data_IF_126680977340
#
_entry.id   IF_126680977340
#
_cell.length_a   1.000
_cell.length_b   1.000
_cell.length_c   1.000
_cell.angle_alpha   90.00
_cell.angle_beta   90.00
_cell.angle_gamma   90.00
#
_symmetry.space_group_name_H-M   'P 1'
#
loop_
_entity.id
_entity.type
_entity.pdbx_description
1 polymer ?
#
# COMPACT_ATOMS: atom_id res chain seq x y z
N UNK A 1 9.53 0.70 8.99
CA UNK A 1 10.06 -0.11 8.91
C UNK A 1 11.44 -1.07 9.70
N UNK A 2 11.76 -1.96 10.03
CA UNK A 2 12.89 -2.26 10.37
C UNK A 2 14.05 -2.16 8.93
N UNK A 3 15.45 -1.85 9.06
CA UNK A 3 16.20 -1.64 7.83
C UNK A 3 16.47 -2.47 7.89
N UNK A 4 15.60 -3.60 7.06
CA UNK A 4 16.09 -4.96 6.61
C UNK A 4 16.98 -4.94 5.28
N UNK A 5 17.57 -3.74 4.59
CA UNK A 5 18.36 -3.83 3.20
C UNK A 5 19.56 -3.21 3.59
N UNK A 6 19.49 -2.01 4.51
CA UNK A 6 20.91 -1.12 5.05
C UNK A 6 20.25 0.40 4.60
N UNK A 7 20.92 1.34 4.83
CA UNK A 7 20.64 2.72 4.69
C UNK A 7 20.53 3.06 3.26
N UNK A 8 19.02 3.82 2.99
CA UNK A 8 18.38 4.27 1.69
C UNK A 8 19.58 4.82 0.55
N UNK A 9 20.26 5.65 1.65
CA UNK A 9 21.10 6.59 0.76
C UNK A 9 22.70 5.88 0.25
N UNK A 10 22.62 4.20 0.72
CA UNK A 10 23.23 3.56 0.13
C UNK A 10 22.88 3.09 -1.31
N UNK A 11 24.12 2.82 -2.03
CA UNK A 11 24.16 2.37 -3.79
C UNK A 11 23.34 0.96 -3.14
N UNK A 12 24.48 0.30 -2.46
CA UNK A 12 23.94 -0.82 -2.47
C UNK A 12 22.50 -1.44 -1.94
N UNK A 13 22.12 -0.69 -0.97
CA UNK A 13 20.77 -0.47 -0.33
C UNK A 13 19.66 -0.65 -1.82
N UNK A 14 20.47 0.69 -2.76
CA UNK A 14 19.20 0.72 -3.71
C UNK A 14 19.27 -0.38 -4.33
N UNK A 15 20.56 -0.91 -5.05
CA UNK A 15 20.62 -1.84 -6.36
C UNK A 15 19.62 -3.59 -5.64
N UNK A 16 20.27 -3.22 -4.35
CA UNK A 16 18.90 -4.58 -3.83
C UNK A 16 17.67 -4.21 -3.40
N UNK A 17 17.33 -3.33 -3.05
CA UNK A 17 15.56 -2.94 -3.64
C UNK A 17 15.45 -2.49 -4.60
N UNK A 18 16.03 -2.62 -5.80
CA UNK A 18 15.72 -2.70 -7.68
C UNK A 18 15.80 -3.94 -7.84
N UNK A 19 16.40 -4.97 -7.31
CA UNK A 19 16.86 -6.56 -7.39
C UNK A 19 15.37 -7.06 -6.80
N UNK A 20 15.15 -6.65 -5.79
CA UNK A 20 13.71 -7.18 -4.96
C UNK A 20 12.38 -6.83 -5.78
N UNK A 21 12.56 -5.75 -6.36
CA UNK A 21 11.59 -5.20 -7.43
C UNK A 21 11.47 -5.90 -8.43
N UNK A 22 12.55 -5.88 -9.12
CA UNK A 22 12.82 -6.75 -10.68
C UNK A 22 12.03 -8.12 -10.07
N UNK A 23 12.10 -8.74 -9.10
CA UNK A 23 11.68 -10.19 -8.70
C UNK A 23 10.06 -10.11 -8.46
N UNK A 24 9.70 -9.38 -7.34
CA UNK A 24 8.46 -9.07 -7.34
C UNK A 24 7.44 -8.60 -8.54
N UNK A 25 8.11 -7.84 -9.73
CA UNK A 25 7.31 -7.77 -11.65
C UNK A 25 7.43 -8.85 -12.04
N UNK A 26 8.94 -9.83 -12.04
CA UNK A 26 8.92 -11.24 -12.74
C UNK A 26 7.69 -12.10 -12.24
N UNK A 27 7.24 -12.30 -10.74
CA UNK A 27 6.20 -12.95 -10.07
C UNK A 27 5.10 -12.21 -10.23
N UNK A 28 4.77 -11.36 -10.49
CA UNK A 28 3.25 -10.73 -11.23
C UNK A 28 2.42 -11.44 -12.27
N UNK A 29 1.76 -12.13 -12.13
CA UNK A 29 0.40 -12.85 -12.87
C UNK A 29 0.43 -11.57 -13.90
N UNK A 30 0.96 -11.16 -15.16
CA UNK A 30 -0.09 -10.63 -16.01
C UNK A 30 -1.43 -10.75 -15.63
N UNK A 31 -2.66 -10.03 -15.19
CA UNK A 31 -3.77 -10.47 -14.94
C UNK A 31 -4.13 -11.22 -16.70
N UNK A 32 -5.03 -11.39 -16.26
CA UNK A 32 -5.67 -12.74 -17.44
C UNK A 32 -6.49 -11.33 -18.39
N UNK A 33 -5.69 -12.04 -20.15
CA UNK A 33 -6.34 -10.43 -20.71
C UNK A 33 -7.97 -10.90 -20.54
N UNK A 34 -8.88 -10.60 -20.07
CA UNK A 34 -10.08 -9.92 -19.68
C UNK A 34 -9.61 -8.23 -19.59
N UNK A 35 -8.61 -7.84 -20.42
CA UNK A 35 -8.15 -6.34 -20.50
C UNK A 35 -9.26 -5.86 -21.45
N UNK A 36 -9.67 -5.10 -20.25
CA UNK A 36 -10.42 -4.40 -21.50
C UNK A 36 -9.98 -3.76 -22.19
N UNK A 37 -10.50 -2.93 -23.34
CA UNK A 37 -9.08 -2.77 -23.92
C UNK A 37 -9.34 -1.14 -23.52
N UNK A 38 -8.10 -0.68 -23.16
CA UNK A 38 -7.81 0.91 -22.86
C UNK A 38 -8.98 1.54 -24.15
N UNK A 39 -9.90 2.59 -24.22
CA UNK A 39 -10.93 3.14 -24.86
C UNK A 39 -10.03 3.58 -25.66
N UNK A 40 -10.45 3.09 -27.00
CA UNK A 40 -9.74 3.38 -28.07
C UNK A 40 -10.08 5.03 -28.55
N UNK A 41 -8.84 5.48 -28.19
CA UNK A 41 -8.64 6.91 -27.96
C UNK A 41 -7.88 7.05 -29.75
N UNK A 42 -8.37 6.68 -31.12
CA UNK A 42 -8.24 6.72 -32.07
C UNK A 42 -8.65 8.09 -33.12
N UNK A 43 -8.71 9.05 -31.88
CA UNK A 43 -9.34 10.51 -32.61
C UNK A 43 -9.65 11.74 -31.31
N UNK A 44 -8.90 12.65 -31.14
CA UNK A 44 -9.19 13.97 -30.47
C UNK A 44 -10.57 14.19 -30.00
N UNK A 45 -11.61 13.93 -30.13
CA UNK A 45 -12.61 14.53 -30.71
C UNK A 45 -13.58 13.26 -29.32
N UNK A 46 -12.83 12.01 -29.21
CA UNK A 46 -13.74 10.86 -28.45
C UNK A 46 -13.17 10.86 -27.65
N UNK A 47 -11.50 11.46 -27.43
CA UNK A 47 -10.92 11.61 -25.70
C UNK A 47 -11.70 12.81 -25.19
N UNK A 48 -11.94 14.10 -25.59
CA UNK A 48 -12.42 15.27 -24.91
C UNK A 48 -13.84 14.66 -24.62
N UNK A 49 -14.68 13.88 -25.39
CA UNK A 49 -15.96 13.34 -25.12
C UNK A 49 -15.90 12.32 -23.62
N UNK A 50 -14.77 11.64 -23.81
CA UNK A 50 -14.55 10.76 -22.41
C UNK A 50 -14.19 11.59 -21.48
N UNK A 51 -13.47 12.24 -21.23
CA UNK A 51 -13.21 13.35 -20.65
C UNK A 51 -14.15 14.02 -20.06
N UNK A 52 -15.34 14.38 -20.95
CA UNK A 52 -15.99 15.56 -20.17
C UNK A 52 -17.09 14.39 -19.20
N UNK A 53 -17.53 13.17 -19.56
CA UNK A 53 -18.16 12.35 -19.39
C UNK A 53 -17.54 11.67 -17.74
N UNK A 54 -16.00 11.45 -17.79
CA UNK A 54 -15.08 11.48 -16.73
C UNK A 54 -15.42 12.56 -15.56
N UNK A 55 -15.52 13.45 -15.57
CA UNK A 55 -15.41 14.86 -15.33
C UNK A 55 -16.83 14.82 -14.47
N UNK A 56 -18.11 14.53 -15.47
CA UNK A 56 -19.71 14.43 -14.92
C UNK A 56 -19.15 13.18 -13.75
N UNK A 57 -18.94 11.89 -13.90
CA UNK A 57 -18.68 11.12 -13.23
C UNK A 57 -18.49 11.28 -11.76
N UNK A 58 -17.21 12.12 -11.67
CA UNK A 58 -16.40 12.41 -10.54
C UNK A 58 -17.59 13.18 -10.09
N UNK A 59 -18.08 14.07 -10.44
CA UNK A 59 -18.74 15.01 -9.54
C UNK A 59 -20.16 14.30 -9.15
N UNK A 60 -20.88 13.85 -9.89
CA UNK A 60 -22.15 13.14 -9.82
C UNK A 60 -21.50 12.01 -8.57
N UNK A 61 -21.08 10.72 -8.48
CA UNK A 61 -20.83 9.94 -7.74
C UNK A 61 -20.34 10.81 -6.33
N UNK A 62 -20.00 12.11 -6.70
CA UNK A 62 -19.85 12.40 -5.07
C UNK A 62 -17.79 12.54 -4.85
N UNK A 63 -16.94 11.98 -5.88
CA UNK A 63 -15.63 12.21 -5.88
C UNK A 63 -14.86 12.90 -4.95
N UNK A 64 -15.49 14.32 -5.41
CA UNK A 64 -14.70 15.77 -5.20
C UNK A 64 -15.41 15.88 -3.46
N UNK A 65 -16.49 14.74 -2.71
CA UNK A 65 -16.77 14.91 -1.43
C UNK A 65 -14.80 14.54 -0.61
N UNK A 66 -14.65 13.52 -1.46
CA UNK A 66 -13.60 12.95 -0.84
C UNK A 66 -12.26 13.38 -0.78
N UNK A 67 -12.18 13.69 -2.55
CA UNK A 67 -10.90 13.52 -3.03
C UNK A 67 -10.93 15.13 -3.86
N UNK A 68 -9.38 15.93 -3.93
CA UNK A 68 -9.34 16.73 -4.84
C UNK A 68 -7.84 16.87 -5.82
N UNK A 69 -7.16 18.22 -6.18
CA UNK A 69 -6.19 17.16 -7.52
C UNK A 69 -5.36 18.75 -6.71
N UNK A 70 -5.00 19.28 -5.66
CA UNK A 70 -4.24 20.03 -5.02
C UNK A 70 -2.45 19.51 -4.98
N UNK A 71 -1.49 19.93 -5.19
CA UNK A 71 -0.38 19.13 -4.77
C UNK A 71 0.04 19.84 -3.85
N UNK A 72 -0.14 20.64 -2.99
CA UNK A 72 -0.29 21.10 -1.51
C UNK A 72 -0.08 20.68 -0.51
N UNK A 73 1.14 20.25 0.11
CA UNK A 73 1.26 19.46 1.62
C UNK A 73 0.52 20.09 2.88
N UNK A 74 -0.02 21.05 2.37
CA UNK A 74 -1.22 21.28 3.94
C UNK A 74 -2.45 20.81 3.22
N UNK A 75 -3.34 20.35 4.39
CA UNK A 75 -4.64 19.85 4.25
C UNK A 75 -5.42 20.69 3.70
N UNK A 76 -6.08 20.53 2.75
CA UNK A 76 -7.64 21.05 2.34
C UNK A 76 -8.37 21.23 3.30
N UNK A 77 -9.60 22.61 3.34
CA UNK A 77 -10.20 22.68 4.42
C UNK A 77 -11.28 21.13 4.88
N UNK A 78 -11.47 20.68 3.90
CA UNK A 78 -12.27 19.79 4.32
C UNK A 78 -11.04 18.26 4.37
N UNK A 79 -10.47 17.84 4.73
CA UNK A 79 -8.95 17.17 4.67
C UNK A 79 -9.59 15.42 4.03
N UNK A 80 -9.67 16.55 2.65
CA UNK A 80 -9.47 15.62 1.36
C UNK A 80 -8.47 14.92 0.90
N UNK A 81 -8.46 13.68 -0.05
CA UNK A 81 -7.48 13.02 -0.38
C UNK A 81 -7.08 13.60 -1.96
N UNK A 82 -5.73 14.01 -2.02
CA UNK A 82 -5.41 14.21 -3.10
C UNK A 82 -4.92 13.35 -3.82
N UNK A 83 -5.31 13.19 -5.36
CA UNK A 83 -5.29 12.33 -6.43
C UNK A 83 -4.50 13.15 -7.25
N UNK A 84 -3.18 14.26 -7.04
CA UNK A 84 -2.18 14.69 -8.20
C UNK A 84 -1.09 13.64 -8.38
N UNK A 85 -0.92 12.87 -7.65
CA UNK A 85 -0.12 11.89 -8.05
C UNK A 85 -0.61 10.37 -8.50
N UNK A 86 -1.67 10.37 -8.24
CA UNK A 86 -2.73 8.92 -8.89
C UNK A 86 -2.35 8.54 -10.14
N UNK A 87 -1.70 9.21 -11.15
CA UNK A 87 -1.24 8.68 -12.31
C UNK A 87 0.46 8.01 -12.39
N UNK A 88 0.99 8.30 -10.89
CA UNK A 88 2.60 7.24 -10.89
C UNK A 88 1.83 6.27 -10.20
N UNK A 89 1.07 5.82 -9.56
CA UNK A 89 0.61 4.75 -8.48
C UNK A 89 -0.20 3.71 -9.88
N UNK A 90 -1.33 4.06 -10.55
CA UNK A 90 -1.65 3.21 -11.38
C UNK A 90 -1.89 3.57 -13.09
N UNK A 91 -1.17 2.44 -13.66
CA UNK A 91 -1.83 2.52 -14.88
C UNK A 91 -3.70 2.82 -15.38
N UNK A 92 -3.61 3.11 -16.40
CA UNK A 92 -5.30 3.60 -16.72
C UNK A 92 -6.24 2.26 -16.50
N UNK A 93 -5.74 0.87 -16.56
CA UNK A 93 -6.25 -0.65 -16.83
C UNK A 93 -6.79 -0.44 -15.48
N UNK A 94 -5.34 -0.57 -14.22
CA UNK A 94 -5.41 -0.79 -13.16
C UNK A 94 -6.31 0.44 -12.47
N UNK A 95 -6.06 1.35 -12.59
CA UNK A 95 -7.28 2.39 -12.11
C UNK A 95 -8.60 2.02 -12.51
N UNK A 96 -9.01 1.76 -13.76
CA UNK A 96 -10.21 1.40 -14.55
C UNK A 96 -10.85 -0.35 -13.01
N UNK A 97 -10.21 -1.26 -12.87
CA UNK A 97 -10.39 -2.05 -12.19
C UNK A 97 -10.55 -1.73 -10.42
N UNK A 98 -9.50 -0.94 -10.21
CA UNK A 98 -9.36 -0.42 -8.83
C UNK A 98 -10.82 -0.10 -8.55
N UNK A 99 -11.40 1.24 -9.10
CA UNK A 99 -12.62 2.01 -9.40
C UNK A 99 -13.93 1.17 -9.46
N UNK A 100 -13.60 -0.02 -9.80
CA UNK A 100 -14.98 -0.99 -10.42
C UNK A 100 -15.61 -1.69 -8.82
N UNK A 101 -13.98 -2.34 -8.36
CA UNK A 101 -13.99 -3.19 -7.01
C UNK A 101 -13.17 -2.16 -6.00
N UNK A 102 -13.08 -1.51 -5.52
CA UNK A 102 -12.35 -0.79 -3.93
C UNK A 102 -11.78 -2.16 -3.22
N UNK A 103 -12.71 -2.40 -2.86
CA UNK A 103 -12.71 -3.45 -1.84
C UNK A 103 -12.43 -4.85 -2.00
N UNK A 104 -11.98 -5.16 -3.33
CA UNK A 104 -10.84 -6.20 -3.95
C UNK A 104 -9.67 -6.01 -3.44
N UNK A 105 -9.05 -4.83 -3.33
CA UNK A 105 -8.13 -3.96 -3.28
C UNK A 105 -7.68 -4.55 -1.34
N UNK A 106 -8.74 -3.31 -0.60
CA UNK A 106 -8.73 -3.48 0.80
C UNK A 106 -10.04 -3.68 1.06
N UNK A 107 -10.81 -4.87 2.19
CA UNK A 107 -11.96 -5.58 2.33
C UNK A 107 -12.48 -3.68 2.90
N UNK A 108 -11.49 -3.52 4.13
CA UNK A 108 -11.88 -1.86 4.82
C UNK A 108 -11.31 -0.42 3.94
N UNK A 109 -11.58 -0.44 2.89
CA UNK A 109 -11.34 0.43 2.22
C UNK A 109 -13.09 1.88 2.27
N UNK A 110 -12.83 2.85 2.63
CA UNK A 110 -13.33 3.60 2.70
C UNK A 110 -14.27 4.02 1.57
N UNK A 111 -13.84 3.87 0.39
CA UNK A 111 -13.75 4.47 -1.04
C UNK A 111 -15.62 3.30 -1.66
N UNK A 112 -16.47 3.58 -1.58
CA UNK A 112 -17.82 2.66 -2.13
C UNK A 112 -17.48 1.89 -2.97
N UNK A 113 -18.22 1.07 -3.26
CA UNK A 113 -18.53 0.97 -5.00
C UNK A 113 -19.56 0.86 -5.56
N UNK A 114 -19.32 2.22 -6.18
CA UNK A 114 -20.16 3.10 -7.32
C UNK A 114 -20.91 1.86 -8.75
N UNK A 115 -20.61 0.97 -8.44
CA UNK A 115 -21.47 -0.25 -9.12
C UNK A 115 -20.86 0.50 -10.75
N UNK A 116 -19.92 1.25 -11.35
CA UNK A 116 -19.71 1.58 -12.29
C UNK A 116 -19.43 0.78 -13.40
N UNK A 117 -20.42 1.24 -14.69
CA UNK A 117 -19.80 0.46 -15.96
C UNK A 117 -18.57 0.51 -16.61
N UNK A 118 -18.16 -0.34 -17.52
CA UNK A 118 -16.87 -0.17 -18.10
C UNK A 118 -16.50 1.19 -18.67
N UNK A 119 -17.87 1.64 -19.39
CA UNK A 119 -17.63 2.81 -19.73
C UNK A 119 -17.51 4.31 -18.65
N UNK A 120 -18.01 4.30 -18.07
CA UNK A 120 -18.21 5.57 -16.57
C UNK A 120 -16.98 5.19 -15.83
N UNK A 121 -15.93 3.77 -15.70
CA UNK A 121 -15.01 3.71 -15.23
C UNK A 121 -13.64 4.29 -15.92
N UNK A 122 -14.02 3.86 -17.74
CA UNK A 122 -12.93 4.24 -18.49
C UNK A 122 -12.96 5.50 -18.76
N UNK A 123 -14.06 6.44 -18.28
CA UNK A 123 -14.03 7.53 -18.44
C UNK A 123 -13.54 8.35 -17.45
N UNK A 124 -13.93 8.28 -16.43
CA UNK A 124 -13.24 8.55 -14.66
C UNK A 124 -11.94 8.40 -14.95
N UNK A 125 -11.68 6.73 -15.13
CA UNK A 125 -9.88 6.58 -15.18
C UNK A 125 -9.17 7.76 -16.05
N UNK A 126 -9.52 8.10 -17.53
CA UNK A 126 -9.11 9.23 -18.50
C UNK A 126 -8.87 10.13 -17.69
N UNK A 127 -10.01 10.83 -17.14
CA UNK A 127 -10.66 12.04 -16.45
C UNK A 127 -9.44 12.60 -15.27
N UNK A 128 -9.33 11.29 -14.18
CA UNK A 128 -8.27 10.81 -13.20
C UNK A 128 -6.99 10.80 -13.38
N UNK A 129 -6.58 10.98 -14.39
CA UNK A 129 -4.97 10.36 -14.67
C UNK A 129 -4.55 12.15 -15.75
N UNK A 130 -5.51 12.39 -16.65
CA UNK A 130 -5.68 13.49 -17.07
C UNK A 130 -5.07 14.66 -16.29
N UNK A 131 -5.88 14.90 -14.90
CA UNK A 131 -6.07 15.88 -13.73
C UNK A 131 -4.78 15.62 -12.76
N UNK A 132 -4.20 14.49 -13.01
CA UNK A 132 -3.22 14.53 -12.08
C UNK A 132 -1.73 14.49 -12.21
N UNK A 133 -1.87 16.50 -12.08
CA UNK A 133 -1.02 17.01 -12.62
C UNK A 133 0.74 17.01 -11.59
N UNK A 134 0.62 15.77 -10.57
CA UNK A 134 1.43 16.53 -9.53
C UNK A 134 2.59 15.80 -10.04
N UNK A 135 3.92 16.35 -9.20
CA UNK A 135 5.23 15.85 -9.95
C UNK A 135 6.12 15.50 -8.38
N UNK A 136 6.50 14.56 -8.56
CA UNK A 136 7.41 14.68 -7.24
C UNK A 136 8.65 15.26 -7.73
N UNK A 137 9.19 15.66 -6.90
CA UNK A 137 10.53 16.64 -6.96
C UNK A 137 11.60 15.48 -6.50
N UNK A 138 12.75 15.69 -7.72
CA UNK A 138 13.80 14.55 -7.24
C UNK A 138 13.43 13.22 -7.25
N UNK A 139 12.23 12.88 -8.02
CA UNK A 139 12.68 11.37 -8.22
C UNK A 139 13.19 10.68 -8.84
N UNK A 140 13.93 9.59 -7.59
CA UNK A 140 15.38 8.98 -7.86
C UNK A 140 14.98 7.94 -8.75
N UNK A 141 15.86 7.85 -9.81
CA UNK A 141 15.22 6.81 -10.82
C UNK A 141 16.33 5.41 -10.12
N UNK A 142 15.58 4.23 -9.60
CA UNK A 142 16.19 3.17 -9.34
C UNK A 142 17.05 2.88 -10.26
N UNK A 143 18.35 2.04 -10.15
CA UNK A 143 19.12 1.25 -10.71
C UNK A 143 18.62 0.03 -11.74
N UNK A 144 18.66 -0.41 -12.97
CA UNK A 144 18.05 -1.86 -13.04
C UNK A 144 18.34 -3.01 -12.39
N UNK A 145 17.48 -3.51 -11.79
CA UNK A 145 17.38 -4.79 -11.21
C UNK A 145 17.35 -6.02 -11.44
N UNK A 146 17.89 -6.91 -10.83
CA UNK A 146 18.00 -7.93 -11.61
C UNK A 146 16.90 -9.69 -10.90
N UNK A 147 15.74 -9.65 -11.39
CA UNK A 147 15.07 -11.02 -11.11
C UNK A 147 15.70 -12.06 -10.33
N UNK A 148 16.75 -12.31 -10.44
CA UNK A 148 17.52 -13.48 -10.29
C UNK A 148 18.47 -13.06 -8.80
N UNK A 149 19.14 -12.10 -8.73
CA UNK A 149 19.58 -11.77 -7.61
C UNK A 149 18.33 -11.04 -6.61
N UNK A 150 17.40 -10.13 -6.90
CA UNK A 150 15.99 -10.57 -6.37
C UNK A 150 15.54 -11.44 -5.65
N UNK A 151 15.40 -12.58 -6.33
CA UNK A 151 15.46 -14.01 -5.41
C UNK A 151 15.87 -14.73 -4.62
N UNK A 152 17.53 -14.43 -4.92
CA UNK A 152 18.17 -14.61 -3.44
C UNK A 152 18.22 -14.05 -2.16
N UNK A 153 17.67 -12.26 -2.64
CA UNK A 153 17.76 -11.73 -1.65
C UNK A 153 16.42 -12.02 -1.14
N UNK A 154 15.15 -12.44 -1.75
CA UNK A 154 14.10 -12.88 -0.91
C UNK A 154 14.22 -14.39 0.37
N UNK A 155 14.60 -15.09 -0.81
CA UNK A 155 14.61 -16.14 0.56
C UNK A 155 15.88 -16.57 1.42
N UNK A 156 17.15 -15.40 1.36
CA UNK A 156 18.22 -15.28 1.98
C UNK A 156 17.59 -14.16 3.78
N UNK A 157 16.77 -13.10 2.97
CA UNK A 157 15.86 -12.19 3.87
C UNK A 157 15.16 -13.24 4.69
N UNK A 158 14.43 -14.22 4.62
CA UNK A 158 13.51 -15.21 5.30
C UNK A 158 12.28 -15.09 4.84
N UNK A 159 11.85 -14.05 3.58
CA UNK A 159 10.40 -13.44 3.10
C UNK A 159 10.37 -14.53 3.02
N UNK A 160 10.58 -15.60 2.23
CA UNK A 160 9.58 -16.65 1.95
C UNK A 160 8.78 -17.38 2.55
N UNK A 161 9.38 -17.60 4.47
CA UNK A 161 8.95 -18.05 5.43
C UNK A 161 7.72 -17.54 5.38
N UNK A 162 7.09 -16.40 5.49
CA UNK A 162 5.89 -16.04 5.53
C UNK A 162 4.94 -15.99 4.16
N UNK A 163 5.64 -15.05 3.07
CA UNK A 163 5.19 -15.08 1.87
C UNK A 163 5.56 -16.57 1.16
N UNK A 164 4.87 -17.67 1.17
CA UNK A 164 5.63 -18.78 0.34
C UNK A 164 5.20 -19.03 -1.17
N UNK A 165 3.71 -18.53 -1.34
CA UNK A 165 3.82 -18.13 -2.36
C UNK A 165 3.15 -16.52 -2.75
N UNK A 166 3.46 -15.86 -3.86
CA UNK A 166 3.17 -14.98 -4.24
C UNK A 166 1.93 -15.04 -5.70
N UNK A 167 1.98 -16.15 -6.02
CA UNK A 167 0.71 -16.52 -7.36
C UNK A 167 -0.50 -16.51 -6.18
N UNK A 168 -0.89 -17.02 -5.21
CA UNK A 168 -2.05 -17.24 -4.12
C UNK A 168 -2.20 -16.21 -3.38
N UNK A 169 -3.05 -14.89 -4.42
CA UNK A 169 -4.05 -13.95 -3.39
C UNK A 169 -4.78 -14.56 -1.94
N UNK A 170 -4.67 -15.63 -2.11
CA UNK A 170 -4.82 -15.98 -0.67
C UNK A 170 -3.87 -15.90 0.43
N UNK A 171 -3.60 -15.71 1.55
CA UNK A 171 -2.36 -16.21 2.10
C UNK A 171 -2.98 -17.22 2.60
N UNK A 172 -2.14 -18.59 2.37
CA UNK A 172 -2.04 -19.50 3.32
C UNK A 172 -1.30 -19.19 4.66
N UNK A 173 -3.02 -18.99 5.49
CA UNK A 173 -3.09 -18.97 6.51
C UNK A 173 -2.01 -20.14 7.03
N UNK A 174 -0.40 -19.70 6.70
CA UNK A 174 0.21 -20.49 8.12
C UNK A 174 -0.68 -19.88 9.48
N UNK A 175 -1.10 -21.07 10.03
CA UNK A 175 -2.19 -20.67 11.05
C UNK A 175 -0.60 -20.51 12.08
N UNK A 176 -0.60 -19.50 12.13
CA UNK A 176 0.43 -18.68 13.16
C UNK A 176 -0.03 -19.09 14.43
N UNK A 177 -0.07 -19.95 14.42
CA UNK A 177 -0.22 -20.62 16.26
C UNK A 177 0.29 -19.22 16.92
N UNK A 178 -0.47 -18.62 17.68
CA UNK A 178 0.15 -17.24 18.30
C UNK A 178 1.08 -17.49 19.02
N UNK A 179 2.44 -16.70 18.64
CA UNK A 179 3.38 -17.53 19.25
C UNK A 179 3.17 -16.57 20.16
N UNK A 180 3.19 -17.52 21.47
CA UNK A 180 3.17 -17.16 22.80
C UNK A 180 3.90 -16.03 23.04
N UNK A 181 3.36 -14.51 23.58
CA UNK A 181 3.98 -13.37 24.06
C UNK A 181 4.56 -13.81 25.48
N UNK A 182 5.23 -15.27 26.14
CA UNK A 182 5.63 -15.44 26.97
C UNK A 182 6.91 -15.03 27.27
N UNK A 183 7.01 -13.57 27.17
CA UNK A 183 8.43 -13.42 26.99
C UNK A 183 9.04 -13.75 28.30
N UNK A 184 9.74 -14.37 28.48
CA UNK A 184 10.65 -15.06 29.71
C UNK A 184 11.94 -13.61 29.35
N UNK A 185 11.93 -12.83 28.84
CA UNK A 185 12.53 -11.24 28.69
C UNK A 185 11.60 -10.34 28.17
N UNK A 186 11.25 -9.19 28.63
CA UNK A 186 11.01 -8.15 27.69
C UNK A 186 12.12 -7.03 27.56
N UNK A 187 13.24 -7.52 28.15
CA UNK A 187 14.24 -6.14 28.08
C UNK A 187 14.96 -6.75 26.68
N UNK A 188 14.97 -7.69 26.17
CA UNK A 188 15.70 -8.42 25.27
C UNK A 188 14.79 -8.53 23.86
N UNK A 189 15.79 -8.93 23.08
CA UNK A 189 15.12 -8.73 21.08
C UNK A 189 14.79 -7.63 20.93
N UNK A 190 13.82 -7.27 20.36
CA UNK A 190 12.96 -6.29 19.59
C UNK A 190 12.81 -5.42 20.53
N UNK A 191 12.41 -5.32 22.16
CA UNK A 191 12.33 -4.70 22.82
C UNK A 191 13.85 -3.73 23.25
N UNK A 192 14.81 -4.18 23.34
CA UNK A 192 15.90 -4.46 23.94
C UNK A 192 16.51 -2.98 23.46
N UNK A 193 17.55 -1.91 24.55
CA UNK A 193 18.10 -0.60 23.87
C UNK A 193 19.18 -0.83 22.73
N UNK A 194 18.38 -0.21 21.99
CA UNK A 194 19.19 -0.22 20.69
C UNK A 194 20.87 -0.22 20.64
N UNK A 195 21.61 0.42 21.56
CA UNK A 195 22.82 0.51 21.96
C UNK A 195 23.54 -0.66 22.30
N UNK A 196 22.50 -1.67 22.53
CA UNK A 196 22.88 -3.02 22.83
C UNK A 196 22.19 -4.52 22.17
N UNK A 197 21.63 -4.04 21.02
CA UNK A 197 21.72 -4.62 20.18
C UNK A 197 22.48 -5.37 18.84
N UNK A 198 22.31 -6.73 18.29
CA UNK A 198 23.17 -7.58 17.33
C UNK A 198 22.66 -6.80 16.35
N UNK A 199 23.37 -7.05 14.77
CA UNK A 199 23.12 -6.66 14.10
C UNK A 199 21.60 -7.28 13.38
N UNK A 200 21.36 -8.75 13.88
CA UNK A 200 20.56 -9.50 13.18
C UNK A 200 19.35 -9.44 13.93
N UNK A 201 18.98 -8.61 15.27
CA UNK A 201 17.52 -8.07 15.42
C UNK A 201 17.07 -7.11 14.95
N UNK A 202 15.86 -7.00 14.41
CA UNK A 202 15.07 -6.07 13.69
C UNK A 202 14.93 -4.88 14.39
N UNK A 203 15.87 -3.79 14.32
CA UNK A 203 15.72 -2.02 15.35
C UNK A 203 14.36 -1.71 14.57
N UNK A 204 13.60 -1.16 15.83
CA UNK A 204 12.51 -0.11 15.62
C UNK A 204 12.65 0.67 16.53
N UNK A 205 12.36 1.98 15.76
CA UNK A 205 12.54 3.65 16.50
C UNK A 205 11.63 3.79 17.46
N UNK A 206 11.29 2.97 18.17
CA UNK A 206 10.97 3.15 19.41
C UNK A 206 11.40 4.32 20.54
N UNK A 207 10.69 5.26 21.03
CA UNK A 207 11.24 5.81 22.05
C UNK A 207 10.73 4.86 23.11
N UNK A 208 11.96 5.78 24.36
CA UNK A 208 11.75 4.74 25.66
C UNK A 208 10.72 4.65 26.37
N UNK A 209 10.06 5.49 26.52
CA UNK A 209 8.62 5.78 26.50
C UNK A 209 7.57 4.63 26.10
N UNK A 210 7.80 4.75 24.15
CA UNK A 210 6.92 3.81 23.91
C UNK A 210 7.28 2.32 24.16
N UNK A 211 8.67 2.01 24.48
CA UNK A 211 9.05 0.92 25.34
C UNK A 211 8.56 0.38 26.20
N UNK A 212 8.72 0.78 26.93
CA UNK A 212 8.18 0.52 28.43
C UNK A 212 7.05 0.64 28.61
N UNK A 213 5.80 1.39 27.71
CA UNK A 213 4.50 1.05 27.52
C UNK A 213 4.06 -0.37 26.99
N UNK A 214 4.79 -0.44 26.06
CA UNK A 214 4.78 -2.21 25.27
C UNK A 214 4.99 -3.07 26.26
N UNK A 215 6.06 -3.35 26.51
CA UNK A 215 6.77 -4.24 27.43
C UNK A 215 5.47 -4.10 28.93
N UNK A 216 5.13 -2.89 29.69
CA UNK A 216 3.80 -3.14 30.45
C UNK A 216 2.88 -3.62 29.95
N UNK A 217 1.67 -3.63 28.84
CA UNK A 217 1.30 -4.21 28.13
C UNK A 217 1.47 -5.77 28.11
N UNK A 218 2.58 -6.33 27.91
CA UNK A 218 2.88 -7.43 27.44
C UNK A 218 2.90 -8.05 28.48
N UNK A 219 3.52 -7.73 30.01
CA UNK A 219 3.40 -8.14 31.12
C UNK A 219 1.64 -8.43 31.52
N UNK A 220 0.80 -7.33 31.48
CA UNK A 220 0.29 -6.71 32.65
C UNK A 220 -1.34 -7.42 31.99
N UNK A 221 -1.46 -7.59 30.11
CA UNK A 221 -2.53 -7.19 29.57
C UNK A 221 -2.28 -8.07 28.27
N UNK A 222 -1.40 -8.87 27.89
CA UNK A 222 -1.28 -9.46 27.07
C UNK A 222 -2.33 -10.82 25.86
N UNK A 223 -3.23 -10.49 26.84
CA UNK A 223 -4.50 -11.34 26.40
C UNK A 223 -5.23 -10.64 25.67
N UNK A 224 -4.97 -8.68 26.14
CA UNK A 224 -6.22 -8.44 25.39
C UNK A 224 -5.96 -7.60 23.89
N UNK A 225 -4.76 -8.16 23.62
CA UNK A 225 -4.30 -8.31 22.25
C UNK A 225 -4.98 -9.21 21.61
N UNK A 226 -5.57 -10.06 21.90
CA UNK A 226 -6.63 -11.01 21.16
C UNK A 226 -7.91 -10.98 21.56
N UNK A 227 -8.30 -10.27 21.94
CA UNK A 227 -9.64 -9.76 22.02
C UNK A 227 -9.94 -8.83 20.83
N UNK A 228 -11.23 -9.26 20.28
CA UNK A 228 -11.70 -8.78 19.57
C UNK A 228 -12.93 -7.80 19.79
N UNK A 229 -13.21 -6.29 20.01
CA UNK A 229 -14.80 -5.98 20.22
C UNK A 229 -15.47 -5.25 19.19
N UNK A 230 -16.40 -5.64 18.77
CA UNK A 230 -17.38 -4.89 17.99
C UNK A 230 -17.41 -3.59 18.19
N UNK A 231 -17.74 -3.07 19.24
CA UNK A 231 -18.35 -1.78 19.57
C UNK A 231 -17.16 -0.87 19.07
N UNK A 232 -16.02 -1.51 20.26
CA UNK A 232 -14.64 -0.42 19.92
C UNK A 232 -14.47 -0.15 18.35
N UNK A 233 -14.51 -1.26 17.80
CA UNK A 233 -14.06 -1.23 16.49
C UNK A 233 -14.76 -0.18 15.48
N UNK A 234 -16.06 -0.14 15.98
CA UNK A 234 -17.34 0.57 15.24
C UNK A 234 -16.96 2.15 15.79
N UNK A 235 -16.87 2.52 17.18
CA UNK A 235 -16.44 3.58 17.58
C UNK A 235 -15.22 4.04 16.89
N UNK A 236 -14.29 3.32 17.00
CA UNK A 236 -12.50 4.12 15.91
C UNK A 236 -13.27 3.97 14.10
N UNK A 237 -14.32 3.45 14.12
CA UNK A 237 -14.19 3.61 12.57
C UNK A 237 -15.67 5.04 12.87
N UNK A 238 -16.42 5.60 13.55
CA UNK A 238 -17.03 6.80 13.63
C UNK A 238 -15.76 7.79 13.90
N UNK A 239 -15.11 7.82 14.45
CA UNK A 239 -14.66 8.81 15.09
C UNK A 239 -13.25 9.29 13.92
N UNK A 240 -13.49 8.10 13.21
CA UNK A 240 -12.29 8.31 11.17
C UNK A 240 -13.53 8.61 10.31
N UNK A 241 -14.87 8.95 10.98
CA UNK A 241 -15.28 9.86 9.85
C UNK A 241 -15.69 11.06 9.83
#
# INVERSE_FOLDING_TARGET
MPSLLGDPSEKLTQQKAADLTAWFVSQACRPGSNGLPAPETNSPANLEKLLAAGAETYEVSGCINCHHFSVDEQPDEYQRHSLALIKRKFTASQLVRFLKSPQEHHRWSRMPDFNLSNEEAGGLSAYLIENSKGKIQNAMIPPAGSPQRGQTLYETLGCIQCHRSLEEARPVVSKFQPVPLNAKSLSAGCLADPAQLATTIPVFSLSSEQRAAIQTVLETASDSLFRRNAAETADRWFQQL
#
